data_IF_074017445211
#
_entry.id   IF_074017445211
#
_cell.length_a   1.000
_cell.length_b   1.000
_cell.length_c   1.000
_cell.angle_alpha   90.00
_cell.angle_beta   90.00
_cell.angle_gamma   90.00
#
_symmetry.space_group_name_H-M   'P 1'
#
loop_
_entity.id
_entity.type
_entity.pdbx_description
1 polymer ?
#
# COMPACT_ATOMS: atom_id res chain seq x y z
N UNK A 1 -24.82 2.91 0.34
CA UNK A 1 -23.47 3.65 0.45
C UNK A 1 -22.72 3.55 2.31
N UNK A 2 -21.90 3.33 2.34
CA UNK A 2 -21.29 3.39 3.47
C UNK A 2 -21.19 5.38 4.03
N UNK A 3 -21.46 5.69 5.25
CA UNK A 3 -21.65 6.63 5.53
C UNK A 3 -20.33 7.31 6.48
N UNK A 4 -19.87 8.66 5.92
CA UNK A 4 -18.03 8.76 6.64
C UNK A 4 -18.53 9.62 7.36
N UNK A 5 -17.76 10.29 8.23
CA UNK A 5 -17.51 11.92 8.38
C UNK A 5 -16.43 12.19 8.16
N UNK A 6 -16.30 12.19 6.13
CA UNK A 6 -15.32 12.59 5.33
C UNK A 6 -15.42 14.20 5.46
N UNK A 7 -16.84 15.05 5.87
CA UNK A 7 -16.63 16.54 5.79
C UNK A 7 -16.02 17.66 7.00
N UNK A 8 -15.58 16.45 8.10
CA UNK A 8 -14.97 17.01 9.03
C UNK A 8 -13.63 16.70 9.13
N UNK A 9 -12.98 16.07 8.04
CA UNK A 9 -11.41 15.94 7.75
C UNK A 9 -10.95 16.88 7.14
N UNK A 10 -9.44 17.38 7.94
CA UNK A 10 -8.77 18.16 7.51
C UNK A 10 -8.13 17.58 6.07
N UNK A 11 -7.73 18.53 5.23
CA UNK A 11 -6.80 18.30 4.29
C UNK A 11 -5.83 19.38 4.37
N UNK A 12 -4.41 18.42 4.44
CA UNK A 12 -3.42 19.35 4.62
C UNK A 12 -2.06 18.75 3.63
N UNK A 13 -1.19 19.89 3.56
CA UNK A 13 -0.04 19.84 2.59
C UNK A 13 0.49 19.04 3.07
N UNK A 14 1.69 17.55 2.72
CA UNK A 14 2.95 16.74 3.37
C UNK A 14 3.94 17.05 1.90
N UNK A 15 5.28 16.76 2.07
CA UNK A 15 5.86 16.79 0.87
C UNK A 15 7.32 15.87 0.63
N UNK A 16 8.26 15.83 0.16
CA UNK A 16 8.96 15.33 -0.39
C UNK A 16 9.58 15.50 -1.60
N UNK A 17 10.23 14.95 -2.13
CA UNK A 17 11.22 14.62 -3.58
C UNK A 17 11.47 13.01 -3.68
N UNK A 18 11.83 13.28 -5.43
CA UNK A 18 11.62 11.63 -5.60
C UNK A 18 13.09 11.20 -5.17
N UNK A 19 13.17 10.13 -4.47
CA UNK A 19 14.07 9.77 -4.31
C UNK A 19 14.87 8.37 -4.73
N UNK A 20 16.68 8.80 -4.59
CA UNK A 20 17.16 7.84 -5.52
C UNK A 20 17.30 6.79 -4.65
N UNK A 21 17.47 5.18 -6.16
CA UNK A 21 17.42 4.34 -4.92
C UNK A 21 18.53 4.17 -4.27
N UNK A 22 18.46 3.41 -3.56
CA UNK A 22 19.84 2.96 -1.89
C UNK A 22 20.00 1.58 -1.91
N UNK A 23 21.59 1.40 -2.28
CA UNK A 23 22.44 -0.11 -1.85
C UNK A 23 23.32 0.24 -0.69
N UNK A 24 22.86 -0.78 0.55
CA UNK A 24 23.33 -0.35 1.23
C UNK A 24 24.79 -1.67 0.96
N UNK A 25 24.58 -2.69 0.77
CA UNK A 25 25.44 -3.65 0.00
C UNK A 25 24.72 -4.15 -1.59
N UNK A 26 26.05 -4.96 -2.18
CA UNK A 26 26.09 -5.10 -3.82
C UNK A 26 25.27 -6.06 -3.36
N UNK A 27 25.24 -7.14 -2.95
CA UNK A 27 24.27 -8.19 -2.43
C UNK A 27 22.81 -8.05 -1.70
N UNK A 28 22.35 -8.98 -1.99
CA UNK A 28 21.00 -9.03 -1.25
C UNK A 28 20.91 -10.57 -1.59
N UNK A 29 20.39 -11.47 -0.34
CA UNK A 29 20.50 -12.72 0.14
C UNK A 29 19.31 -13.23 -0.13
N UNK A 30 19.39 -14.03 -0.82
CA UNK A 30 17.69 -15.06 -1.03
C UNK A 30 17.50 -15.65 -0.29
N UNK A 31 16.10 -16.03 -0.30
CA UNK A 31 15.46 -17.47 0.61
C UNK A 31 16.08 -18.42 0.56
N UNK A 32 17.11 -18.99 0.15
CA UNK A 32 18.23 -20.27 -0.20
C UNK A 32 19.21 -19.57 0.20
N UNK A 33 19.92 -18.73 0.65
CA UNK A 33 21.27 -18.36 1.32
C UNK A 33 22.20 -17.12 0.12
N UNK A 34 21.45 -17.66 -1.37
CA UNK A 34 22.54 -17.24 -2.63
C UNK A 34 22.31 -15.51 -2.53
N UNK A 35 23.59 -15.22 -2.81
CA UNK A 35 23.58 -13.92 -2.83
C UNK A 35 23.31 -13.21 -4.56
N UNK A 36 22.77 -12.06 -4.75
CA UNK A 36 21.93 -11.73 -5.59
C UNK A 36 22.22 -10.24 -5.90
N UNK A 37 22.63 -10.07 -7.17
CA UNK A 37 22.81 -8.12 -7.15
C UNK A 37 21.82 -8.19 -8.66
N UNK A 38 20.60 -7.23 -7.47
CA UNK A 38 19.19 -7.09 -8.20
C UNK A 38 18.95 -5.38 -8.08
N UNK A 39 17.82 -4.83 -8.85
CA UNK A 39 17.65 -3.71 -8.47
C UNK A 39 16.15 -3.61 -7.14
N UNK A 40 16.27 -2.48 -7.19
CA UNK A 40 15.12 -2.32 -5.81
C UNK A 40 14.27 -1.66 -5.27
N UNK A 41 14.27 -1.13 -4.28
CA UNK A 41 13.51 0.26 -3.63
C UNK A 41 14.10 1.29 -4.18
N UNK A 42 13.24 2.58 -4.24
CA UNK A 42 13.84 3.74 -4.89
C UNK A 42 13.74 4.05 -5.93
N UNK A 43 13.67 5.24 -6.54
CA UNK A 43 13.85 5.77 -8.11
C UNK A 43 12.83 5.81 -8.94
N UNK A 44 12.75 5.73 -9.85
CA UNK A 44 11.66 6.32 -11.10
C UNK A 44 11.83 4.66 -11.59
N UNK A 45 10.47 3.90 -11.07
CA UNK A 45 9.94 2.44 -12.16
C UNK A 45 9.49 2.72 -13.24
N UNK A 46 10.20 2.65 -14.59
CA UNK A 46 10.03 3.22 -15.39
C UNK A 46 8.80 2.32 -16.42
N UNK A 47 9.03 0.91 -15.59
CA UNK A 47 8.62 0.00 -16.43
C UNK A 47 7.69 -0.85 -15.68
N UNK A 48 7.34 -0.56 -14.05
CA UNK A 48 6.31 -1.24 -13.37
C UNK A 48 5.45 -0.06 -12.57
N UNK A 49 4.44 -0.14 -12.54
CA UNK A 49 3.35 0.33 -12.63
C UNK A 49 2.07 -0.10 -11.51
N UNK A 50 1.35 0.45 -10.93
CA UNK A 50 0.17 -0.33 -9.77
C UNK A 50 -0.78 -0.43 -11.20
N UNK A 51 -1.09 -1.75 -11.05
CA UNK A 51 -2.29 -2.94 -11.79
C UNK A 51 -1.30 -3.68 -12.73
N UNK A 52 0.24 -3.68 -12.72
CA UNK A 52 0.88 -4.36 -12.84
C UNK A 52 1.23 -6.19 -11.80
N UNK A 53 1.91 -6.91 -12.69
CA UNK A 53 1.65 -8.39 -11.30
C UNK A 53 2.79 -8.34 -10.59
N UNK A 54 2.70 -7.91 -8.98
CA UNK A 54 3.58 -7.89 -8.04
C UNK A 54 4.76 -9.04 -7.81
N UNK A 55 4.97 -9.86 -8.94
CA UNK A 55 4.94 -11.91 -8.37
C UNK A 55 6.04 -11.94 -9.33
N UNK A 56 6.24 -11.30 -10.71
CA UNK A 56 6.71 -11.48 -12.03
C UNK A 56 8.48 -11.17 -11.97
N UNK A 57 8.46 -9.97 -11.17
CA UNK A 57 10.00 -8.84 -11.73
C UNK A 57 11.33 -9.63 -11.19
N UNK A 58 11.91 -9.16 -11.81
CA UNK A 58 13.53 -9.90 -11.40
C UNK A 58 13.95 -8.57 -10.89
N UNK A 59 14.08 -8.82 -9.32
CA UNK A 59 14.13 -7.65 -8.26
C UNK A 59 13.41 -7.68 -6.92
N UNK A 60 14.15 -7.12 -6.16
CA UNK A 60 13.72 -7.35 -4.12
C UNK A 60 13.22 -6.17 -3.89
N UNK A 61 11.80 -6.35 -3.49
CA UNK A 61 10.74 -5.07 -2.91
C UNK A 61 10.71 -3.85 -4.23
N UNK A 62 10.73 -4.15 -5.79
CA UNK A 62 10.49 -3.36 -6.20
C UNK A 62 9.27 -2.31 -6.39
N UNK A 63 9.30 -0.93 -6.31
CA UNK A 63 8.33 -0.14 -5.72
C UNK A 63 7.93 0.69 -6.91
N UNK A 64 6.66 0.14 -7.09
CA UNK A 64 5.97 0.67 -8.71
C UNK A 64 5.92 2.07 -8.94
N UNK A 65 5.73 2.95 -9.99
CA UNK A 65 5.97 4.58 -10.18
C UNK A 65 6.66 4.80 -9.69
N UNK A 66 6.85 5.68 -8.87
CA UNK A 66 8.05 7.11 -8.13
C UNK A 66 8.15 6.63 -6.74
N UNK A 67 8.81 6.89 -5.89
CA UNK A 67 9.73 6.69 -4.55
C UNK A 67 9.70 7.70 -4.05
N UNK A 68 9.14 8.65 -3.15
CA UNK A 68 8.95 9.89 -2.37
C UNK A 68 9.44 9.52 -1.31
N UNK A 69 10.07 10.29 -0.73
CA UNK A 69 10.71 10.78 0.63
C UNK A 69 11.41 12.29 0.68
N UNK A 70 11.02 12.47 2.09
CA UNK A 70 11.73 13.56 2.91
C UNK A 70 13.58 13.41 3.24
N UNK A 71 14.10 14.66 3.13
CA UNK A 71 15.12 14.24 4.28
C UNK A 71 15.09 15.00 5.29
N UNK A 72 14.38 15.49 5.78
CA UNK A 72 13.94 15.34 7.24
C UNK A 72 12.75 14.73 7.80
N UNK A 73 13.64 13.53 8.61
CA UNK A 73 13.01 12.52 9.35
C UNK A 73 11.63 12.94 10.12
N UNK A 74 11.40 14.08 10.28
CA UNK A 74 10.15 14.62 11.16
C UNK A 74 8.75 14.22 9.84
N UNK A 75 9.27 15.54 8.84
CA UNK A 75 8.53 15.70 7.66
C UNK A 75 8.61 14.43 7.00
N UNK A 76 9.47 13.47 6.84
CA UNK A 76 8.71 12.12 6.08
C UNK A 76 8.19 11.42 6.88
N UNK A 77 7.88 11.33 8.24
CA UNK A 77 7.30 10.54 8.85
C UNK A 77 6.11 11.50 8.80
N UNK A 78 6.04 12.62 9.01
CA UNK A 78 4.54 13.36 8.66
C UNK A 78 3.94 12.92 7.24
N UNK A 79 5.02 12.70 6.12
CA UNK A 79 4.61 12.29 4.92
C UNK A 79 3.68 11.03 4.55
N UNK A 80 4.50 9.79 5.35
CA UNK A 80 4.16 8.55 5.88
C UNK A 80 2.68 8.25 6.31
N UNK A 81 2.26 9.12 7.18
CA UNK A 81 1.40 8.96 8.26
C UNK A 81 0.29 9.84 7.29
N UNK A 82 0.17 11.09 6.72
CA UNK A 82 -0.91 11.76 6.47
C UNK A 82 -0.76 11.55 5.12
N UNK A 83 -0.11 11.53 4.25
CA UNK A 83 0.05 10.79 2.69
C UNK A 83 -0.88 9.15 2.70
N UNK A 84 -1.89 9.23 2.29
CA UNK A 84 -3.18 8.63 2.21
C UNK A 84 -3.28 7.92 0.99
N UNK A 85 -2.98 6.60 0.45
CA UNK A 85 -3.36 6.01 -0.30
C UNK A 85 -4.54 6.42 -1.30
N UNK A 86 -4.72 7.07 -2.79
CA UNK A 86 -5.41 7.65 -3.44
C UNK A 86 -5.30 9.07 -3.51
N UNK A 87 -4.80 10.02 -2.42
CA UNK A 87 -4.44 11.45 -2.29
C UNK A 87 -3.81 11.97 -3.32
N UNK A 88 -4.06 12.93 -4.32
CA UNK A 88 -3.60 13.74 -5.11
C UNK A 88 -2.14 13.83 -4.92
N UNK A 89 -1.31 13.43 -5.80
CA UNK A 89 0.37 14.07 -5.50
C UNK A 89 0.23 15.28 -6.96
N UNK A 90 1.16 15.85 -6.26
CA UNK A 90 1.67 16.88 -7.98
C UNK A 90 2.93 17.47 -8.14
N UNK A 91 3.67 17.64 -9.40
CA UNK A 91 5.14 17.94 -8.92
C UNK A 91 5.30 18.95 -9.32
N UNK A 92 6.19 19.48 -8.45
CA UNK A 92 6.21 21.17 -7.96
C UNK A 92 7.78 22.15 -8.88
N UNK A 93 8.60 20.66 -9.34
CA UNK A 93 9.39 21.47 -10.09
C UNK A 93 10.23 20.43 -11.30
N UNK A 94 11.04 20.76 -11.92
CA UNK A 94 11.71 19.97 -13.18
C UNK A 94 10.38 20.13 -14.35
N UNK A 95 10.96 19.06 -15.38
CA UNK A 95 10.43 19.56 -16.70
C UNK A 95 8.75 18.98 -16.94
N UNK A 96 8.73 17.92 -15.18
CA UNK A 96 7.15 17.34 -14.97
C UNK A 96 6.16 18.45 -14.16
N UNK A 97 7.04 19.47 -13.96
CA UNK A 97 6.27 20.56 -12.83
C UNK A 97 4.54 20.50 -13.68
N UNK A 98 3.83 20.48 -12.29
CA UNK A 98 2.31 20.69 -12.62
C UNK A 98 1.46 19.52 -12.94
N UNK A 99 2.16 18.22 -13.30
CA UNK A 99 1.49 16.99 -13.48
C UNK A 99 1.10 16.70 -12.26
N UNK A 100 0.06 15.78 -12.45
CA UNK A 100 -0.43 14.67 -10.78
C UNK A 100 -0.86 13.72 -11.14
N UNK A 101 -0.67 13.20 -10.11
CA UNK A 101 -0.81 11.40 -10.00
C UNK A 101 -1.33 11.01 -8.29
N UNK A 102 -1.04 10.37 -8.10
CA UNK A 102 -1.84 9.56 -6.43
C UNK A 102 -0.64 8.96 -5.66
N UNK A 103 -1.01 8.90 -4.79
CA UNK A 103 0.09 7.99 -3.54
C UNK A 103 -0.89 6.61 -4.11
N UNK A 104 0.21 5.52 -3.79
CA UNK A 104 -0.44 4.24 -4.22
C UNK A 104 0.00 3.28 -3.32
N UNK A 105 0.37 3.66 -2.11
CA UNK A 105 1.28 3.18 -0.91
C UNK A 105 2.24 3.11 -0.17
N UNK A 106 2.77 2.98 1.20
CA UNK A 106 3.71 3.59 1.53
C UNK A 106 4.53 2.42 2.29
N UNK A 107 5.71 2.80 2.47
CA UNK A 107 7.22 1.18 2.36
C UNK A 107 7.83 1.23 3.26
N UNK A 108 7.21 0.71 4.35
CA UNK A 108 8.08 0.58 5.86
C UNK A 108 9.61 0.55 6.05
N UNK A 109 10.19 0.91 6.88
CA UNK A 109 11.82 0.85 6.87
C UNK A 109 12.73 1.25 6.19
N UNK A 110 12.61 1.92 5.03
CA UNK A 110 13.08 2.71 4.01
C UNK A 110 12.39 4.11 4.16
N UNK A 111 11.05 4.03 4.64
CA UNK A 111 9.90 4.86 4.31
C UNK A 111 10.03 6.43 3.31
N UNK A 112 9.30 5.55 2.36
CA UNK A 112 9.02 6.06 1.30
C UNK A 112 7.75 5.85 1.24
N UNK A 113 7.09 6.67 0.35
CA UNK A 113 5.56 6.84 -0.12
C UNK A 113 5.53 6.94 -1.51
N UNK A 114 5.15 5.90 -2.49
CA UNK A 114 4.64 5.69 -3.45
C UNK A 114 4.17 6.55 -4.09
N UNK A 115 3.83 7.06 -5.22
CA UNK A 115 3.45 7.57 -6.28
C UNK A 115 3.63 7.33 -7.48
N UNK A 116 1.93 6.87 -8.55
CA UNK A 116 1.97 7.29 -9.98
C UNK A 116 2.03 8.16 -10.09
N UNK A 117 2.41 8.23 -11.36
CA UNK A 117 2.37 9.32 -12.39
C UNK A 117 1.88 8.47 -13.79
N UNK A 118 1.36 8.96 -15.27
CA UNK A 118 1.57 8.30 -16.18
C UNK A 118 2.90 8.89 -17.06
N UNK A 119 2.75 7.69 -17.80
CA UNK A 119 4.37 7.25 -19.04
C UNK A 119 4.86 8.63 -19.27
N UNK A 120 3.91 9.77 -19.92
CA UNK A 120 4.47 11.26 -20.42
C UNK A 120 5.24 11.70 -19.01
N UNK A 121 4.77 11.60 -17.68
CA UNK A 121 5.21 12.29 -16.62
C UNK A 121 6.25 11.54 -16.33
N UNK A 122 6.44 10.34 -16.31
CA UNK A 122 7.64 9.85 -15.82
C UNK A 122 8.96 9.45 -16.42
N UNK A 123 9.09 9.93 -17.68
CA UNK A 123 9.71 10.42 -18.66
C UNK A 123 10.30 11.73 -18.80
N UNK A 124 9.59 12.45 -18.05
CA UNK A 124 10.05 14.09 -17.71
C UNK A 124 10.33 14.45 -16.04
N UNK A 125 10.21 13.57 -14.86
CA UNK A 125 10.89 13.32 -13.72
C UNK A 125 12.10 13.09 -13.63
N UNK A 126 13.08 13.99 -12.52
CA UNK A 126 14.20 13.57 -12.23
C UNK A 126 14.40 13.20 -10.79
N UNK A 127 15.35 12.72 -10.17
CA UNK A 127 15.66 12.59 -8.82
C UNK A 127 15.70 14.19 -8.47
N UNK A 128 15.06 13.85 -7.01
CA UNK A 128 15.11 15.37 -6.13
C UNK A 128 13.83 16.17 -6.52
N UNK A 129 13.26 15.84 -7.84
CA UNK A 129 11.81 16.31 -7.96
C UNK A 129 10.59 16.71 -6.57
N UNK A 130 10.67 17.98 -6.60
CA UNK A 130 9.53 17.90 -5.42
C UNK A 130 7.84 17.73 -5.87
N UNK A 131 7.97 16.59 -4.96
CA UNK A 131 6.19 16.10 -4.62
C UNK A 131 5.10 16.96 -3.91
N UNK A 132 4.25 17.54 -4.05
CA UNK A 132 3.58 18.21 -2.89
C UNK A 132 2.01 17.20 -2.73
N UNK A 133 1.65 16.07 -1.76
CA UNK A 133 0.47 15.40 -1.58
C UNK A 133 -0.59 16.38 -0.95
N UNK A 134 -1.29 16.35 -1.47
CA UNK A 134 -2.74 16.46 -0.91
C UNK A 134 -3.31 15.56 0.46
N UNK A 135 -2.72 15.71 1.65
CA UNK A 135 -3.08 14.50 2.21
C UNK A 135 -4.33 14.90 2.78
N UNK A 136 -5.10 13.44 2.76
CA UNK A 136 -6.67 13.72 3.15
C UNK A 136 -6.73 12.44 3.69
N UNK A 137 -7.22 12.07 4.91
CA UNK A 137 -8.11 10.65 5.46
C UNK A 137 -7.97 9.62 6.25
N UNK A 138 -6.82 10.41 7.47
CA UNK A 138 -6.74 10.32 8.84
C UNK A 138 -7.38 11.19 9.34
N UNK A 139 -8.08 10.09 10.58
CA UNK A 139 -8.95 10.56 11.36
C UNK A 139 -10.55 10.30 10.88
N UNK A 140 -10.48 9.15 9.22
CA UNK A 140 -11.90 9.03 9.11
C UNK A 140 -12.17 7.42 9.72
N UNK A 141 -13.48 7.68 9.53
CA UNK A 141 -14.73 6.99 10.06
C UNK A 141 -15.77 6.43 9.62
N UNK A 142 -16.44 5.29 9.71
CA UNK A 142 -17.61 4.98 8.87
C UNK A 142 -18.48 4.83 9.76
N UNK A 143 -19.28 6.11 9.70
CA UNK A 143 -20.85 5.51 10.79
C UNK A 143 -21.33 4.49 11.45
N UNK A 144 -21.62 4.09 12.59
CA UNK A 144 -22.30 2.95 12.68
C UNK A 144 -20.93 1.89 13.09
N UNK A 145 -20.60 1.94 12.73
CA UNK A 145 -18.97 0.88 12.79
C UNK A 145 -17.87 1.33 13.37
N UNK A 146 -18.32 1.56 14.62
CA UNK A 146 -17.13 2.20 15.97
C UNK A 146 -16.01 1.37 16.13
N UNK A 147 -16.40 -0.04 15.81
CA UNK A 147 -14.85 -1.03 15.91
C UNK A 147 -14.22 -1.10 15.03
N UNK A 148 -14.64 -0.40 13.79
CA UNK A 148 -13.81 -0.58 12.36
C UNK A 148 -13.08 0.61 12.69
N UNK A 149 -11.57 0.62 12.21
CA UNK A 149 -10.18 1.55 12.21
C UNK A 149 -10.17 1.83 11.13
N UNK A 150 -10.72 2.97 10.60
CA UNK A 150 -10.38 3.26 8.77
C UNK A 150 -8.38 4.61 9.15
N UNK A 151 -8.13 3.76 8.46
CA UNK A 151 -6.86 4.62 7.86
C UNK A 151 -6.31 4.47 6.62
N UNK A 152 -5.16 5.54 6.38
CA UNK A 152 -4.22 5.57 5.29
C UNK A 152 -4.69 4.98 3.88
N UNK A 153 -6.33 5.56 3.77
CA UNK A 153 -6.91 5.38 2.56
C UNK A 153 -7.87 6.99 2.53
N UNK A 154 -7.66 7.36 0.93
CA UNK A 154 -8.74 8.42 0.41
C UNK A 154 -10.08 8.63 0.39
N UNK A 155 -10.93 9.05 0.93
CA UNK A 155 -12.58 9.19 1.40
C UNK A 155 -12.81 8.63 0.39
N UNK A 156 -12.50 9.13 -1.23
CA UNK A 156 -13.30 9.30 -2.34
C UNK A 156 -12.63 7.86 -2.68
N UNK A 157 -11.20 7.63 -2.40
CA UNK A 157 -11.46 6.28 -3.04
C UNK A 157 -12.23 5.24 -2.33
N UNK A 158 -12.21 5.30 -0.93
CA UNK A 158 -13.39 4.07 -0.33
C UNK A 158 -14.60 4.46 -0.71
N UNK A 159 -15.29 5.49 -1.16
CA UNK A 159 -16.67 5.66 -1.84
C UNK A 159 -16.42 4.60 -3.12
N UNK A 160 -15.35 4.37 -3.70
CA UNK A 160 -15.54 3.49 -4.90
C UNK A 160 -15.52 2.33 -5.12
N UNK A 161 -14.58 2.08 -4.06
CA UNK A 161 -14.68 0.35 -3.43
C UNK A 161 -16.11 -0.57 -2.93
N UNK A 162 -17.10 0.10 -3.59
CA UNK A 162 -18.00 -0.69 -3.62
C UNK A 162 -18.42 -1.62 -2.48
N UNK A 163 -18.39 -1.13 -1.16
CA UNK A 163 -17.84 -1.18 0.13
C UNK A 163 -19.78 -2.19 0.57
N UNK A 164 -20.52 -2.68 0.81
CA UNK A 164 -21.44 -3.01 0.96
C UNK A 164 -22.15 -3.46 2.60
N UNK A 165 -23.14 -3.33 3.65
CA UNK A 165 -23.73 -3.46 4.71
C UNK A 165 -24.21 -4.63 4.51
N UNK A 166 -24.19 -5.88 5.29
CA UNK A 166 -24.82 -6.91 5.29
C UNK A 166 -25.99 -6.87 5.83
N UNK A 167 -26.95 -7.93 5.54
CA UNK A 167 -28.17 -7.77 6.26
C UNK A 167 -27.96 -8.06 8.06
N UNK A 168 -26.68 -8.74 8.31
CA UNK A 168 -26.18 -9.26 10.01
C UNK A 168 -24.82 -7.88 10.78
N UNK A 169 -25.72 -6.93 9.61
CA UNK A 169 -24.69 -5.60 10.29
C UNK A 169 -23.10 -5.92 10.57
N UNK A 170 -22.06 -6.48 9.18
CA UNK A 170 -20.95 -6.59 8.90
C UNK A 170 -20.70 -5.49 7.39
N UNK A 171 -19.62 -5.35 7.03
CA UNK A 171 -18.54 -4.89 6.08
C UNK A 171 -18.11 -5.61 5.25
N UNK A 172 -19.11 -5.81 3.96
CA UNK A 172 -18.58 -6.53 2.95
C UNK A 172 -18.01 -5.63 2.01
N UNK A 173 -16.22 -6.11 2.10
CA UNK A 173 -15.57 -5.41 1.49
C UNK A 173 -15.15 -6.35 -0.12
N UNK A 174 -15.23 -5.68 -0.85
CA UNK A 174 -14.63 -6.51 -2.39
C UNK A 174 -13.07 -6.36 -2.41
N UNK A 175 -12.65 -7.92 -2.37
CA UNK A 175 -11.02 -8.03 -2.74
C UNK A 175 -10.42 -8.93 -3.48
N UNK A 176 -9.37 -9.26 -3.81
CA UNK A 176 -8.88 -9.81 -4.61
C UNK A 176 -8.66 -11.82 -4.19
N UNK A 177 -7.94 -11.76 -2.67
CA UNK A 177 -8.07 -12.75 -2.27
C UNK A 177 -8.03 -12.48 -0.52
N UNK A 178 -7.88 -13.60 0.12
CA UNK A 178 -7.76 -13.51 1.82
C UNK A 178 -6.53 -14.48 1.69
N UNK A 179 -5.43 -13.48 2.85
CA UNK A 179 -4.17 -14.02 3.31
C UNK A 179 -4.03 -14.38 4.86
N UNK A 180 -3.87 -15.96 5.65
CA UNK A 180 -4.15 -16.13 6.56
C UNK A 180 -2.71 -16.18 7.26
N UNK A 181 -2.92 -15.32 8.92
CA UNK A 181 -2.05 -14.93 9.38
C UNK A 181 -0.14 -15.34 9.51
N UNK A 182 -0.13 -16.42 9.29
CA UNK A 182 0.92 -17.38 9.50
C UNK A 182 1.86 -16.93 8.06
N UNK A 183 1.06 -16.36 6.78
CA UNK A 183 2.00 -15.68 5.75
C UNK A 183 2.26 -14.58 6.14
N UNK A 184 1.84 -13.51 7.44
CA UNK A 184 2.55 -12.23 7.77
C UNK A 184 3.87 -12.54 8.19
N UNK A 185 4.25 -11.63 7.63
CA UNK A 185 6.19 -11.71 8.24
C UNK A 185 6.98 -10.21 8.37
N UNK A 186 7.87 -9.85 7.68
CA UNK A 186 8.09 -8.33 7.56
C UNK A 186 7.13 -7.56 8.58
N UNK A 187 7.60 -6.83 9.23
CA UNK A 187 7.18 -5.20 9.43
C UNK A 187 6.08 -5.94 10.46
N UNK A 188 5.45 -6.74 10.83
CA UNK A 188 5.03 -7.55 12.10
C UNK A 188 5.52 -7.06 13.33
N UNK A 189 4.47 -6.56 14.40
CA UNK A 189 5.53 -5.72 16.01
C UNK A 189 5.68 -4.21 15.19
N UNK A 190 5.59 -3.52 14.36
CA UNK A 190 5.25 -2.58 14.34
C UNK A 190 4.65 -1.62 15.25
N UNK A 191 4.93 -0.87 15.66
CA UNK A 191 3.92 0.53 16.61
C UNK A 191 2.91 0.81 15.92
N UNK A 192 2.86 1.26 14.98
CA UNK A 192 1.75 1.64 14.03
C UNK A 192 1.71 1.27 12.71
N UNK A 193 0.26 0.93 12.45
CA UNK A 193 -0.56 0.16 11.08
C UNK A 193 -0.72 1.95 10.22
N UNK A 194 -0.79 2.56 10.67
CA UNK A 194 -1.18 4.06 10.21
C UNK A 194 -0.01 4.65 9.48
N UNK A 195 1.08 3.87 9.35
CA UNK A 195 2.36 4.33 8.19
C UNK A 195 3.28 2.96 7.72
N UNK A 196 3.48 3.06 6.76
CA UNK A 196 4.05 2.03 5.64
C UNK A 196 3.47 0.74 5.56
N UNK A 197 4.05 -0.63 5.61
CA UNK A 197 3.28 -1.01 5.55
C UNK A 197 4.02 -2.96 5.98
N UNK A 198 3.59 -4.17 5.71
CA UNK A 198 4.22 -5.30 6.12
C UNK A 198 3.53 -6.55 4.73
N UNK A 199 4.73 -7.98 4.92
CA UNK A 199 4.60 -8.43 4.11
C UNK A 199 4.01 -9.61 4.12
N UNK A 200 3.47 -10.13 3.10
CA UNK A 200 2.98 -11.16 2.71
C UNK A 200 4.13 -12.47 2.24
N UNK A 201 4.68 -13.24 3.41
CA UNK A 201 5.43 -14.03 3.06
C UNK A 201 5.32 -15.27 1.69
N UNK A 202 6.36 -15.58 0.99
CA UNK A 202 5.86 -15.98 -0.67
C UNK A 202 6.81 -17.16 -0.58
N UNK A 203 7.15 -17.70 1.00
CA UNK A 203 8.62 -19.07 0.75
C UNK A 203 7.62 -20.64 0.70
N UNK A 204 6.31 -20.03 0.73
CA UNK A 204 5.51 -21.93 0.73
C UNK A 204 4.91 -21.45 -0.58
N UNK A 205 5.58 -22.38 -1.73
CA UNK A 205 4.77 -22.27 -2.86
C UNK A 205 3.23 -22.78 -3.01
N UNK A 206 3.17 -24.17 -2.20
CA UNK A 206 1.89 -24.64 -2.21
C UNK A 206 0.79 -23.75 -1.94
N UNK A 207 1.20 -22.43 -0.47
CA UNK A 207 0.68 -22.18 -0.11
C UNK A 207 0.01 -20.61 -1.07
N UNK A 208 1.05 -20.25 -1.68
CA UNK A 208 0.89 -18.70 -2.31
C UNK A 208 0.11 -19.91 -4.03
N UNK A 209 -0.20 -20.85 -4.31
CA UNK A 209 -1.24 -21.06 -5.11
C UNK A 209 -2.22 -21.27 -4.53
N UNK A 210 -2.70 -21.96 -3.52
CA UNK A 210 -3.59 -21.99 -2.46
C UNK A 210 -4.70 -20.76 -2.13
N UNK A 211 -3.64 -19.96 -2.40
CA UNK A 211 -4.46 -18.54 -1.43
C UNK A 211 -4.30 -17.50 -2.57
N UNK A 212 -3.78 -17.80 -4.14
CA UNK A 212 -4.38 -16.81 -5.32
C UNK A 212 -2.82 -15.70 -5.45
N UNK A 213 -1.76 -16.34 -4.39
CA UNK A 213 -0.82 -15.17 -4.32
C UNK A 213 0.09 -14.86 -5.71
N UNK A 214 0.07 -15.86 -6.21
CA UNK A 214 0.68 -15.84 -7.31
C UNK A 214 0.54 -14.70 -8.57
N UNK A 215 -0.93 -14.50 -8.18
CA UNK A 215 -1.85 -13.75 -9.07
C UNK A 215 -2.08 -12.28 -8.66
N UNK A 216 -1.43 -11.95 -7.71
CA UNK A 216 -1.39 -10.53 -6.70
C UNK A 216 -0.73 -9.46 -7.86
N UNK A 217 -1.43 -8.34 -7.82
CA UNK A 217 -1.23 -7.11 -8.47
C UNK A 217 -0.66 -6.10 -8.02
N UNK A 218 0.09 -5.03 -8.17
CA UNK A 218 -0.26 -4.15 -6.88
C UNK A 218 -0.68 -3.33 -7.20
N UNK A 219 -1.51 -2.85 -5.85
CA UNK A 219 -2.84 -2.31 -6.23
C UNK A 219 -3.98 -3.06 -5.27
N UNK A 220 -4.06 -4.31 -5.68
CA UNK A 220 -5.21 -4.94 -4.92
C UNK A 220 -5.40 -4.86 -3.80
N UNK A 221 -6.79 -4.95 -3.33
CA UNK A 221 -7.35 -4.96 -2.17
C UNK A 221 -7.25 -6.63 -1.63
N UNK A 222 -6.61 -6.72 -0.38
CA UNK A 222 -6.68 -7.82 0.40
C UNK A 222 -7.01 -8.21 1.22
N UNK A 223 -7.79 -9.48 2.23
CA UNK A 223 -8.17 -9.51 2.91
C UNK A 223 -6.76 -9.83 4.21
N UNK A 224 -6.72 -9.56 5.07
CA UNK A 224 -5.73 -10.39 6.10
C UNK A 224 -6.50 -11.03 7.23
N UNK A 225 -6.57 -12.40 7.26
CA UNK A 225 -7.13 -12.87 8.62
C UNK A 225 -6.77 -13.21 9.52
N UNK A 226 -7.29 -12.92 11.11
CA UNK A 226 -6.71 -12.59 12.22
C UNK A 226 -5.77 -12.28 12.40
N UNK A 227 -5.38 -10.92 11.40
CA UNK A 227 -4.55 -9.77 11.67
C UNK A 227 -5.29 -8.32 12.43
N UNK A 228 -5.29 -8.00 13.48
CA UNK A 228 -5.55 -6.82 14.16
C UNK A 228 -4.10 -5.33 13.77
N UNK A 229 -5.07 -4.71 13.26
CA UNK A 229 -3.65 -3.32 12.66
C UNK A 229 -4.51 -2.04 13.39
N UNK A 230 -5.47 -2.43 14.53
CA UNK A 230 -6.01 -1.17 14.64
C UNK A 230 -5.08 0.09 15.41
N UNK A 231 -3.99 -0.28 15.71
CA UNK A 231 -3.28 0.11 16.58
C UNK A 231 -1.67 -0.43 15.92
N UNK A 232 -0.92 -1.09 16.08
CA UNK A 232 0.33 -1.52 16.08
C UNK A 232 -0.51 -2.86 15.41
N UNK A 233 0.86 -3.87 14.87
CA UNK A 233 0.52 -5.10 13.45
C UNK A 233 0.69 -6.08 14.84
N UNK A 234 -0.41 -6.65 14.96
CA UNK A 234 -0.48 -8.13 16.15
C UNK A 234 -1.47 -9.15 15.36
N UNK A 235 -1.18 -9.99 16.16
CA UNK A 235 -2.29 -11.24 15.39
C UNK A 235 -3.27 -11.62 16.54
N UNK A 236 -4.31 -11.15 16.17
CA UNK A 236 -5.81 -11.44 17.41
C UNK A 236 -6.43 -12.56 16.41
N UNK A 237 -7.14 -13.42 16.74
CA UNK A 237 -8.41 -14.49 16.51
C UNK A 237 -9.49 -13.79 15.99
N UNK A 238 -10.00 -14.25 15.06
CA UNK A 238 -11.20 -13.19 14.79
C UNK A 238 -10.81 -11.80 14.58
N UNK A 239 -10.04 -11.12 14.52
CA UNK A 239 -9.66 -9.76 14.18
C UNK A 239 -9.52 -10.01 12.53
N UNK A 240 -9.83 -8.75 11.33
CA UNK A 240 -9.49 -8.63 10.05
C UNK A 240 -8.86 -7.25 10.09
N UNK A 241 -8.29 -7.50 9.01
CA UNK A 241 -7.99 -5.92 8.43
C UNK A 241 -7.75 -6.29 6.73
N UNK A 242 -8.10 -5.01 6.25
CA UNK A 242 -7.97 -4.46 4.40
C UNK A 242 -6.92 -3.93 4.69
N UNK A 243 -6.49 -4.12 3.20
CA UNK A 243 -4.77 -3.43 2.75
C UNK A 243 -5.03 -3.83 1.17
N UNK A 244 -3.88 -3.22 1.13
CA UNK A 244 -3.13 -2.79 -0.55
C UNK A 244 -2.04 -3.17 -0.74
N UNK A 245 -1.86 -4.09 -1.65
CA UNK A 245 -0.61 -4.65 -2.11
C UNK A 245 0.14 -3.02 -3.15
N UNK A 246 1.56 -3.12 -2.22
CA UNK A 246 2.15 -1.70 -2.71
C UNK A 246 3.22 -1.73 -2.88
N UNK A 247 4.02 -2.95 -3.08
CA UNK A 247 5.50 -3.33 -3.63
C UNK A 247 5.52 -4.92 -4.18
N UNK A 248 6.30 -5.15 -5.17
CA UNK A 248 6.78 -6.60 -5.54
C UNK A 248 7.05 -7.69 -4.31
N UNK A 249 7.00 -8.86 -4.52
CA UNK A 249 7.55 -9.87 -4.35
C UNK A 249 9.09 -9.67 -3.61
N UNK A 250 9.58 -10.61 -2.86
CA UNK A 250 10.55 -10.23 -2.35
C UNK A 250 11.44 -11.60 -2.09
N UNK A 251 12.73 -11.98 -2.88
CA UNK A 251 13.49 -12.70 -2.63
C UNK A 251 13.97 -13.39 -1.17
N UNK A 252 14.05 -12.60 -0.26
CA UNK A 252 14.37 -12.81 1.15
C UNK A 252 13.52 -13.56 1.88
N UNK A 253 14.20 -14.30 2.91
CA UNK A 253 13.48 -15.31 3.60
C UNK A 253 12.71 -13.82 4.77
N UNK A 254 11.48 -14.68 4.98
CA UNK A 254 10.38 -13.41 5.76
C UNK A 254 10.15 -12.28 5.26
N UNK A 255 10.21 -12.45 3.86
CA UNK A 255 9.86 -10.88 3.00
C UNK A 255 8.76 -11.25 1.69
N UNK A 256 7.96 -10.78 1.39
CA UNK A 256 7.34 -10.69 0.01
C UNK A 256 6.42 -9.63 -0.28
N UNK A 257 5.30 -9.48 -1.12
CA UNK A 257 4.70 -8.30 -1.56
C UNK A 257 4.01 -7.56 0.05
N UNK A 258 4.59 -6.49 -0.15
CA UNK A 258 3.82 -5.90 1.02
C UNK A 258 2.78 -5.70 0.99
N UNK A 259 2.19 -5.26 2.18
CA UNK A 259 0.62 -4.50 2.50
C UNK A 259 0.22 -3.29 3.46
N UNK A 260 -0.19 -2.30 2.72
CA UNK A 260 -0.47 -1.25 3.42
C UNK A 260 -2.00 -1.15 4.19
N UNK A 261 -2.31 -1.21 5.35
CA UNK A 261 -3.36 -1.82 5.89
C UNK A 261 -4.31 -0.41 5.73
N UNK A 262 -5.85 -0.29 5.37
CA UNK A 262 -6.67 0.53 4.88
C UNK A 262 -7.81 0.72 5.89
N UNK A 263 -8.02 -0.46 6.38
CA UNK A 263 -9.38 -1.07 7.72
C UNK A 263 -8.80 -2.07 8.48
N UNK A 264 -9.48 -2.05 9.73
CA UNK A 264 -9.43 -3.03 10.75
C UNK A 264 -10.30 -3.15 11.53
N UNK A 265 -10.37 -4.52 12.05
CA UNK A 265 -11.14 -4.53 13.05
C UNK A 265 -10.78 -5.39 14.24
N UNK A 266 -11.26 -5.31 15.16
CA UNK A 266 -10.51 -6.30 16.20
C UNK A 266 -11.42 -7.62 16.57
N UNK A 267 -12.34 -7.32 15.44
CA UNK A 267 -13.68 -8.20 15.81
C UNK A 267 -14.94 -9.01 14.14
N UNK A 268 -14.79 -9.75 13.84
CA UNK A 268 -15.45 -10.40 12.54
C UNK A 268 -16.60 -9.67 12.05
N UNK A 269 -16.20 -7.80 12.05
CA UNK A 269 -17.42 -7.35 11.74
C UNK A 269 -17.26 -6.73 9.77
N UNK A 270 -15.85 -7.26 9.31
CA UNK A 270 -15.34 -7.04 7.88
C UNK A 270 -15.50 -8.65 7.43
N UNK A 271 -15.99 -8.58 5.95
CA UNK A 271 -15.79 -9.94 5.54
C UNK A 271 -15.14 -9.69 3.78
N UNK A 272 -14.51 -10.49 2.86
CA UNK A 272 -14.39 -10.26 2.03
C UNK A 272 -14.86 -10.53 0.85
N UNK A 273 -15.48 -10.29 -0.29
CA UNK A 273 -15.73 -10.79 -1.73
C UNK A 273 -15.31 -10.47 -2.27
N UNK A 274 -14.66 -11.78 -3.18
CA UNK A 274 -13.95 -11.82 -4.16
C UNK A 274 -14.40 -11.03 -5.42
N UNK A 275 -13.50 -10.73 -6.09
CA UNK A 275 -13.51 -9.23 -7.03
C UNK A 275 -12.57 -9.18 -7.89
N UNK A 276 -12.34 -9.59 -9.11
CA UNK A 276 -11.04 -9.27 -9.95
C UNK A 276 -11.00 -8.12 -10.06
N UNK A 277 -11.67 -7.12 -10.07
CA UNK A 277 -11.50 -5.82 -10.05
C UNK A 277 -11.52 -5.35 -8.94
N UNK A 278 -10.93 -5.69 -7.47
CA UNK A 278 -10.12 -4.93 -6.54
C UNK A 278 -8.85 -4.88 -6.47
N UNK A 279 -9.07 -3.86 -6.88
CA UNK A 279 -7.42 -3.44 -7.25
C UNK A 279 -7.15 -1.68 -7.83
N UNK A 280 -6.87 -0.69 -6.43
CA UNK A 280 -7.20 0.53 -6.75
C UNK A 280 -6.49 1.52 -8.45
N UNK A 281 -6.05 0.36 -9.23
CA UNK A 281 -5.51 0.78 -10.51
C UNK A 281 -6.94 1.07 -11.41
N UNK A 282 -7.95 -0.08 -11.15
CA UNK A 282 -9.20 0.14 -11.23
C UNK A 282 -10.40 1.37 -11.44
N UNK A 283 -10.41 1.16 -9.71
CA UNK A 283 -11.05 2.17 -9.03
C UNK A 283 -10.46 3.17 -9.41
N UNK A 284 -9.72 3.78 -9.78
CA UNK A 284 -8.96 5.07 -10.11
C UNK A 284 -8.51 5.71 -11.62
N UNK A 285 -9.24 4.49 -12.50
CA UNK A 285 -9.10 4.59 -13.82
C UNK A 285 -7.99 4.37 -14.56
N UNK A 286 -6.83 3.56 -13.85
CA UNK A 286 -5.68 3.59 -14.82
C UNK A 286 -6.01 2.06 -15.73
N UNK A 287 -6.55 1.03 -15.06
CA UNK A 287 -6.98 -0.30 -15.60
C UNK A 287 -8.58 -0.77 -15.99
N UNK A 288 -9.10 -1.52 -16.38
CA UNK A 288 -10.38 -1.67 -17.22
C UNK A 288 -10.40 -3.05 -16.90
#
# INVERSE_FOLDING_TARGET
MIKTNKEFLVMQSVGGKVHSPTIASPYRISRDGDPMILPATGGISYNVKVGDSCMTWIGDHVEPGVSVKNDNVNENNALMVLGCIGNTAKVMTGDAKGATGFVTGGHGGIEHTLVYFDEETLEKLNIDDKILVKAFGQGLKIEGFDDVVCMNIDPTLLEKMNIKITEDGCLEVPVATEIPPYLMGSGVGSATAFSGDYDIMTGDKEANEKYGINELRFGDIVLLQDCNNCFGRDYLKGSVTIGVVVHSDCIKAGHGPGVTAIMSCPVSKIRGRKDKNANIAYYLGITK
#
